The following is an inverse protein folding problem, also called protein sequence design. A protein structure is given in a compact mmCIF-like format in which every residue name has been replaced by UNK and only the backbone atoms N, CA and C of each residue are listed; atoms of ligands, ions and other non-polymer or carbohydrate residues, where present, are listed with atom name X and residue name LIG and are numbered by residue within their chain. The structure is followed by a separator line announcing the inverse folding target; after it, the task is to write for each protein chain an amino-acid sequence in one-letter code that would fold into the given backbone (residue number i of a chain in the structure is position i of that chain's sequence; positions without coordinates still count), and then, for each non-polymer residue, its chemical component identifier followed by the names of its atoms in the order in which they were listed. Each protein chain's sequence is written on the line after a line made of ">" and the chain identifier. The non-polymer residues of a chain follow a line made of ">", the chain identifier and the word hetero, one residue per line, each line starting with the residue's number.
data_IF_010221557324
#
_entry.id   IF_010221557324
#
_cell.length_a   1.000
_cell.length_b   1.000
_cell.length_c   1.000
_cell.angle_alpha   90.00
_cell.angle_beta   90.00
_cell.angle_gamma   90.00
#
_symmetry.space_group_name_H-M   'P 1'
#
loop_
_entity.id
_entity.type
_entity.pdbx_description
1 polymer ?
#
# COMPACT_ATOMS: atom_id res chain seq x y z
N UNK A 1 27.40 16.05 19.31
CA UNK A 1 26.50 15.33 19.22
C UNK A 1 27.17 13.90 18.52
N UNK A 2 26.47 12.74 19.01
CA UNK A 2 26.79 11.99 18.90
C UNK A 2 25.88 11.11 17.17
N UNK A 3 27.15 10.61 16.26
CA UNK A 3 26.32 10.61 14.84
C UNK A 3 25.12 9.28 15.42
N UNK A 4 24.32 9.26 14.44
CA UNK A 4 23.21 7.75 14.52
C UNK A 4 23.72 7.05 13.71
N UNK A 5 23.67 5.77 14.48
CA UNK A 5 24.10 4.74 13.75
C UNK A 5 23.16 4.04 12.34
N UNK A 6 23.96 3.24 11.57
CA UNK A 6 23.19 3.06 10.39
C UNK A 6 22.02 2.30 10.48
N UNK A 7 21.66 1.48 11.79
CA UNK A 7 20.33 0.74 11.81
C UNK A 7 19.21 2.03 12.39
N UNK A 8 19.49 3.19 13.20
CA UNK A 8 19.04 4.48 13.27
C UNK A 8 18.83 4.80 12.36
N UNK A 9 19.38 5.27 11.14
CA UNK A 9 19.65 6.50 10.30
C UNK A 9 18.33 5.48 9.09
N UNK A 10 18.50 4.13 8.99
CA UNK A 10 17.22 3.35 8.05
C UNK A 10 15.75 3.57 8.90
N UNK A 11 15.91 3.22 10.25
CA UNK A 11 14.68 3.59 11.21
C UNK A 11 14.33 4.71 10.50
N UNK A 12 15.08 5.58 10.27
CA UNK A 12 14.30 7.18 10.30
C UNK A 12 13.73 7.27 8.62
N UNK A 13 14.57 6.83 7.75
CA UNK A 13 14.43 6.79 6.15
C UNK A 13 13.20 6.28 6.02
N UNK A 14 12.86 5.00 6.45
CA UNK A 14 11.77 3.90 6.46
C UNK A 14 10.54 4.74 6.96
N UNK A 15 10.57 5.30 8.30
CA UNK A 15 9.59 5.76 8.39
C UNK A 15 8.81 7.07 7.82
N UNK A 16 10.07 8.21 7.16
CA UNK A 16 9.05 9.21 6.09
C UNK A 16 8.76 8.34 5.02
N UNK A 17 9.71 7.77 4.35
CA UNK A 17 8.84 6.98 3.53
C UNK A 17 7.30 6.45 3.63
N UNK A 18 7.35 5.73 4.65
CA UNK A 18 5.98 5.10 5.54
C UNK A 18 4.92 6.25 5.47
N UNK A 19 5.57 7.25 6.03
CA UNK A 19 4.69 8.62 5.82
C UNK A 19 3.82 9.15 4.72
N UNK A 20 4.82 9.16 3.86
CA UNK A 20 4.83 9.98 2.65
C UNK A 20 3.62 9.11 1.88
N UNK A 21 3.91 7.48 1.88
CA UNK A 21 2.95 6.75 1.20
C UNK A 21 1.32 7.03 1.70
N UNK A 22 1.59 6.97 3.28
CA UNK A 22 0.34 6.91 3.97
C UNK A 22 -0.62 8.23 3.70
N UNK A 23 0.59 9.13 3.17
CA UNK A 23 -0.83 10.75 3.16
C UNK A 23 -1.33 10.15 1.74
N UNK A 24 -0.94 9.03 0.67
CA UNK A 24 -2.00 9.07 -0.17
C UNK A 24 -2.95 8.13 -0.53
N UNK A 25 -2.95 7.57 1.04
CA UNK A 25 -3.77 6.02 1.40
C UNK A 25 -5.05 6.51 2.06
N UNK A 26 -5.75 5.71 1.97
CA UNK A 26 -7.64 5.72 2.58
C UNK A 26 -7.21 5.82 4.03
N UNK A 27 -7.73 6.73 4.89
CA UNK A 27 -7.85 7.09 6.16
C UNK A 27 -7.99 6.29 7.00
N UNK A 28 -8.66 4.51 6.53
CA UNK A 28 -8.37 3.77 7.57
C UNK A 28 -7.20 3.08 7.88
N UNK A 29 -6.68 3.00 6.39
CA UNK A 29 -5.38 1.91 6.62
C UNK A 29 -4.44 2.66 8.15
N UNK A 30 -5.02 3.71 8.48
CA UNK A 30 -3.95 4.17 9.14
C UNK A 30 -4.18 2.99 10.51
N UNK A 31 -5.30 2.70 10.91
CA UNK A 31 -5.45 1.70 12.11
C UNK A 31 -4.41 0.64 12.05
N UNK A 32 -4.63 -0.16 10.91
CA UNK A 32 -3.88 -1.16 10.56
C UNK A 32 -2.41 -0.95 10.56
N UNK A 33 -1.62 0.08 10.73
CA UNK A 33 -0.55 0.62 10.39
C UNK A 33 0.08 0.85 11.90
N UNK A 34 -0.85 0.86 12.31
CA UNK A 34 -0.88 1.26 14.19
C UNK A 34 -0.74 0.14 14.98
N UNK A 35 -1.56 -0.98 14.49
CA UNK A 35 -1.71 -2.30 14.87
C UNK A 35 -0.42 -3.38 14.80
N UNK A 36 0.10 -3.12 13.59
CA UNK A 36 1.35 -3.48 13.31
C UNK A 36 2.98 -3.21 13.61
N UNK A 37 2.93 -1.77 14.36
CA UNK A 37 3.87 -0.97 14.90
C UNK A 37 4.90 -1.53 15.39
N UNK A 38 4.49 -1.94 16.17
CA UNK A 38 5.36 -2.61 17.48
C UNK A 38 5.99 -3.96 16.94
N UNK A 39 5.12 -4.84 15.87
CA UNK A 39 5.40 -6.20 15.45
C UNK A 39 6.48 -6.25 14.24
N UNK A 40 6.55 -5.39 13.27
CA UNK A 40 6.53 -5.38 11.92
C UNK A 40 8.15 -4.02 11.49
N UNK A 41 8.80 -4.55 11.14
CA UNK A 41 10.14 -3.66 10.88
C UNK A 41 9.34 -2.50 9.72
N UNK A 42 9.99 -1.28 9.91
CA UNK A 42 9.57 -0.22 9.31
C UNK A 42 9.52 -0.58 7.96
N UNK A 43 10.96 -1.03 7.19
CA UNK A 43 10.84 -1.71 5.85
C UNK A 43 9.62 -2.57 5.46
N UNK A 44 9.46 -3.33 6.31
CA UNK A 44 8.24 -3.99 5.71
C UNK A 44 6.91 -3.57 6.23
N UNK A 45 6.49 -2.73 6.84
CA UNK A 45 5.73 -1.63 7.08
C UNK A 45 5.58 -0.88 5.50
N UNK A 46 6.75 -0.25 4.99
CA UNK A 46 6.81 0.66 3.32
C UNK A 46 6.50 -0.19 2.67
N UNK A 47 6.69 -1.77 2.19
CA UNK A 47 6.70 -2.38 1.76
C UNK A 47 5.14 -2.84 1.30
N UNK A 48 4.29 -2.91 2.87
CA UNK A 48 2.47 -3.54 3.15
C UNK A 48 2.06 -2.17 2.55
N UNK A 49 2.41 -0.56 2.71
CA UNK A 49 1.79 0.20 2.31
C UNK A 49 1.96 0.57 1.11
N UNK A 50 3.32 -0.12 0.35
CA UNK A 50 3.38 -0.02 -1.01
C UNK A 50 2.41 -0.67 -2.06
N UNK A 51 2.29 -1.86 -1.08
CA UNK A 51 1.23 -3.14 -1.81
C UNK A 51 -0.20 -2.52 -1.73
N UNK A 52 -0.47 -1.55 -0.52
CA UNK A 52 -2.17 -1.32 -0.51
C UNK A 52 -2.00 0.15 -1.92
N UNK A 53 -1.26 0.72 -1.95
CA UNK A 53 -1.18 1.83 -2.99
C UNK A 53 -1.23 1.32 -4.10
N UNK A 54 -0.71 0.17 -4.62
CA UNK A 54 -0.91 -0.18 -5.69
C UNK A 54 -2.13 -1.47 -5.97
N UNK A 55 -2.67 -1.49 -5.00
CA UNK A 55 -4.16 -2.25 -4.70
C UNK A 55 -5.07 -1.06 -5.03
N UNK A 56 -5.47 -0.04 -4.01
CA UNK A 56 -5.99 1.27 -4.40
C UNK A 56 -5.98 1.88 -5.90
N UNK A 57 -4.92 1.87 -6.23
CA UNK A 57 -5.16 2.44 -7.87
C UNK A 57 -5.05 1.73 -8.34
N UNK A 58 -4.98 -0.04 -8.83
CA UNK A 58 -6.12 -0.62 -8.85
C UNK A 58 -7.53 -0.57 -9.59
N UNK A 59 -8.21 -0.88 -7.86
CA UNK A 59 -9.20 -0.34 -7.85
C UNK A 59 -9.95 1.13 -8.47
N UNK A 60 -9.63 2.20 -8.42
CA UNK A 60 -9.87 3.04 -8.81
C UNK A 60 -9.82 2.86 -10.41
N UNK A 61 -8.84 2.44 -10.97
CA UNK A 61 -8.51 2.63 -12.60
C UNK A 61 -9.55 1.85 -13.41
N UNK A 62 -10.09 0.48 -12.61
CA UNK A 62 -11.03 -0.45 -12.82
C UNK A 62 -12.06 -0.82 -12.70
N UNK A 63 -12.64 0.69 -11.34
CA UNK A 63 -14.37 0.36 -11.22
C UNK A 63 -14.96 1.48 -11.53
N UNK A 64 -15.70 1.51 -11.99
CA UNK A 64 -16.41 2.97 -12.69
C UNK A 64 -16.56 3.91 -10.99
N UNK A 65 -17.04 3.30 -10.33
CA UNK A 65 -17.70 3.48 -8.81
C UNK A 65 -16.76 4.31 -8.33
N UNK A 66 -15.47 4.17 -8.18
CA UNK A 66 -14.60 4.64 -7.46
C UNK A 66 -13.56 6.02 -8.75
N UNK A 67 -13.48 5.61 -9.84
CA UNK A 67 -12.73 6.25 -11.04
C UNK A 67 -12.39 7.75 -10.35
N UNK A 68 -14.05 8.43 -10.16
CA UNK A 68 -13.89 10.09 -9.68
C UNK A 68 -13.36 10.20 -8.18
N UNK A 69 -12.62 9.28 -7.58
CA UNK A 69 -12.86 9.39 -6.48
C UNK A 69 -11.20 9.27 -5.92
N UNK A 70 -10.69 10.28 -5.18
CA UNK A 70 -9.36 10.41 -4.66
C UNK A 70 -8.95 8.93 -3.79
N UNK A 71 -8.25 8.50 -3.97
CA UNK A 71 -7.81 6.88 -2.92
C UNK A 71 -7.95 7.45 -1.54
N UNK A 72 -7.32 8.78 -1.05
CA UNK A 72 -7.53 8.76 0.15
C UNK A 72 -8.89 9.23 0.48
N UNK A 73 -10.03 9.08 0.11
CA UNK A 73 -11.22 9.12 0.38
C UNK A 73 -11.71 8.22 0.15
N UNK A 74 -11.44 7.16 -0.20
CA UNK A 74 -12.30 5.64 -0.47
C UNK A 74 -12.19 5.01 0.86
N UNK A 75 -14.04 4.54 0.93
CA UNK A 75 -14.33 4.36 2.57
C UNK A 75 -14.09 2.61 2.92
N UNK A 76 -13.92 2.76 3.94
CA UNK A 76 -14.43 1.43 4.82
C UNK A 76 -14.47 0.48 4.21
N UNK A 77 -15.87 0.54 3.55
CA UNK A 77 -16.71 -0.48 2.98
C UNK A 77 -16.37 -0.66 1.17
N UNK A 78 -15.29 -0.38 0.96
CA UNK A 78 -14.75 -1.06 -0.15
C UNK A 78 -14.29 -2.14 0.11
N UNK A 79 -13.81 -2.87 1.19
CA UNK A 79 -12.60 -4.03 1.49
C UNK A 79 -14.28 -5.05 1.69
N UNK A 80 -15.55 -4.53 2.03
CA UNK A 80 -16.62 -5.56 2.20
C UNK A 80 -17.19 -5.39 1.23
N UNK A 81 -17.30 -4.40 -0.20
CA UNK A 81 -18.00 -4.82 -1.01
C UNK A 81 -16.77 -5.56 -2.68
N UNK A 82 -15.83 -6.15 -1.90
CA UNK A 82 -14.90 -6.73 -2.96
C UNK A 82 -15.02 -8.31 -2.60
N UNK A 83 -15.55 -8.97 -4.01
CA UNK A 83 -15.21 -10.62 -3.76
C UNK A 83 -14.19 -11.10 -4.34
N UNK A 84 -14.22 -12.70 -4.06
CA UNK A 84 -13.06 -13.48 -4.64
C UNK A 84 -12.33 -13.54 -5.46
N UNK A 85 -13.23 -13.02 -7.09
CA UNK A 85 -13.00 -13.22 -8.26
C UNK A 85 -12.79 -11.47 -8.74
N UNK A 86 -12.75 -10.54 -7.61
CA UNK A 86 -11.70 -9.49 -7.62
C UNK A 86 -10.38 -9.35 -7.43
N UNK A 87 -10.08 -10.35 -6.29
CA UNK A 87 -8.91 -10.38 -6.01
C UNK A 87 -8.14 -11.38 -6.84
N UNK A 88 -8.75 -12.53 -7.34
CA UNK A 88 -8.15 -13.26 -8.98
C UNK A 88 -7.81 -12.38 -9.68
N UNK A 89 -8.71 -11.09 -10.25
CA UNK A 89 -8.41 -10.81 -11.06
C UNK A 89 -7.13 -9.45 -10.83
N UNK A 90 -7.60 -8.95 -10.27
CA UNK A 90 -6.30 -8.40 -8.98
C UNK A 90 -4.63 -8.95 -9.22
N UNK A 91 -4.90 -10.27 -8.70
CA UNK A 91 -3.56 -11.50 -9.39
C UNK A 91 -3.49 -11.08 -10.68
N UNK A 92 -4.26 -11.61 -11.98
CA UNK A 92 -3.67 -11.82 -12.90
C UNK A 92 -3.54 -10.08 -13.18
N UNK A 93 -3.37 -9.51 -13.09
CA UNK A 93 -3.38 -8.04 -13.49
C UNK A 93 -1.86 -7.40 -13.17
N UNK A 94 -1.33 -7.84 -11.56
CA UNK A 94 -0.38 -8.16 -11.59
C UNK A 94 0.85 -9.34 -12.31
N UNK A 95 0.39 -10.32 -12.84
CA UNK A 95 0.88 -10.96 -13.82
C UNK A 95 1.30 -10.42 -14.82
N UNK A 96 0.15 -9.55 -15.97
CA UNK A 96 0.70 -9.69 -17.08
C UNK A 96 1.21 -8.06 -17.04
N UNK A 97 1.40 -7.09 -16.26
CA UNK A 97 2.42 -6.17 -15.48
C UNK A 97 3.53 -6.78 -15.37
N UNK A 98 3.77 -7.68 -14.49
CA UNK A 98 5.16 -8.11 -14.42
C UNK A 98 5.92 -8.92 -16.18
N UNK A 99 5.05 -9.49 -16.55
CA UNK A 99 4.89 -9.97 -17.83
C UNK A 99 5.81 -8.95 -19.13
N UNK A 100 4.98 -7.78 -18.80
CA UNK A 100 5.13 -6.72 -19.64
C UNK A 100 5.91 -6.09 -20.04
N UNK A 101 6.76 -5.72 -17.99
CA UNK A 101 7.62 -5.11 -17.60
C UNK A 101 9.17 -5.64 -17.61
N UNK A 102 9.07 -6.88 -17.49
CA UNK A 102 9.72 -7.68 -17.18
C UNK A 102 10.56 -7.62 -15.90
N UNK A 103 9.80 -7.77 -14.95
CA UNK A 103 9.68 -7.64 -13.75
C UNK A 103 8.85 -8.17 -13.03
N UNK A 104 8.96 -8.69 -11.27
CA UNK A 104 8.16 -9.51 -10.88
C UNK A 104 7.73 -8.37 -9.86
N UNK A 105 6.31 -7.81 -10.17
CA UNK A 105 5.93 -7.12 -9.32
C UNK A 105 5.45 -7.55 -7.67
N UNK A 106 5.57 -9.16 -7.45
CA UNK A 106 4.85 -9.57 -6.26
C UNK A 106 5.96 -10.13 -5.82
#
# INVERSE_FOLDING_TARGET
>A
MAERTYHEQSIIKYTKQLREIQEQLPAFTRQFFISIDQTTAARTRVAYATDLKNFFEYIQLNYKQYADTDIVDFPLNILTALKAEDFEQYIQYLKLYSDKNGKDVV
#
